data_IF_727988610292
#
_entry.id   IF_727988610292
#
_cell.length_a   1.000
_cell.length_b   1.000
_cell.length_c   1.000
_cell.angle_alpha   90.00
_cell.angle_beta   90.00
_cell.angle_gamma   90.00
#
_symmetry.space_group_name_H-M   'P 1'
#
loop_
_entity.id
_entity.type
_entity.pdbx_description
1 polymer ?
#
# COMPACT_ATOMS: atom_id res chain seq x y z
N UNK A 1 -16.18 -48.35 0.09
CA UNK A 1 -14.54 -47.63 -0.28
C UNK A 1 -14.76 -46.76 -1.21
N UNK A 2 -14.77 -46.72 -1.94
CA UNK A 2 -14.89 -45.60 -3.00
C UNK A 2 -16.17 -44.46 -2.97
N UNK A 3 -16.68 -44.59 -2.05
CA UNK A 3 -18.07 -43.56 -1.35
C UNK A 3 -17.32 -42.86 -0.31
N UNK A 4 -16.16 -43.53 0.63
CA UNK A 4 -15.94 -42.35 1.77
C UNK A 4 -15.12 -41.31 1.41
N UNK A 5 -13.95 -41.97 0.19
CA UNK A 5 -12.58 -41.53 -0.22
C UNK A 5 -13.24 -40.02 -1.51
N UNK A 6 -14.61 -40.25 -1.64
CA UNK A 6 -15.38 -39.22 -2.81
C UNK A 6 -15.66 -38.43 -1.87
N UNK A 7 -16.01 -38.64 -0.59
CA UNK A 7 -16.75 -37.58 0.85
C UNK A 7 -15.77 -36.67 1.25
N UNK A 8 -14.38 -37.91 1.37
CA UNK A 8 -13.37 -36.82 1.68
C UNK A 8 -13.06 -35.66 0.98
N UNK A 9 -12.92 -35.76 -0.57
CA UNK A 9 -12.45 -34.88 -1.40
C UNK A 9 -13.90 -33.48 -1.52
N UNK A 10 -14.82 -34.11 -1.70
CA UNK A 10 -15.57 -33.01 -1.90
C UNK A 10 -15.65 -32.20 -0.55
N UNK A 11 -15.64 -32.38 0.75
CA UNK A 11 -15.57 -31.65 2.16
C UNK A 11 -14.10 -30.62 1.81
N UNK A 12 -13.34 -31.68 1.79
CA UNK A 12 -12.34 -30.32 1.70
C UNK A 12 -12.27 -29.67 0.44
N UNK A 13 -12.47 -29.21 -1.01
CA UNK A 13 -12.73 -29.14 -2.18
C UNK A 13 -13.89 -27.96 -1.84
N UNK A 14 -14.91 -28.08 -0.93
CA UNK A 14 -15.87 -27.36 -0.47
C UNK A 14 -15.36 -26.41 0.52
N UNK A 15 -14.47 -26.89 1.08
CA UNK A 15 -13.70 -25.75 2.57
C UNK A 15 -12.73 -24.92 1.55
N UNK A 16 -11.91 -25.48 0.66
CA UNK A 16 -11.02 -24.48 -0.08
C UNK A 16 -11.44 -23.59 -0.45
N UNK A 17 -12.49 -23.67 -1.18
CA UNK A 17 -12.96 -22.44 -1.58
C UNK A 17 -13.78 -21.64 -1.06
N UNK A 18 -14.50 -21.62 -0.15
CA UNK A 18 -14.88 -20.95 1.01
C UNK A 18 -13.81 -20.07 1.60
N UNK A 19 -12.86 -20.65 1.87
CA UNK A 19 -11.39 -19.99 2.37
C UNK A 19 -10.74 -19.02 1.51
N UNK A 20 -10.77 -19.43 0.19
CA UNK A 20 -10.01 -18.43 -0.97
C UNK A 20 -11.11 -17.46 -1.08
N UNK A 21 -12.71 -17.42 -1.12
CA UNK A 21 -13.75 -16.98 -1.04
C UNK A 21 -13.11 -15.23 -0.09
N UNK A 22 -13.26 -15.73 1.28
CA UNK A 22 -12.88 -15.07 2.57
C UNK A 22 -11.74 -14.35 2.22
N UNK A 23 -10.30 -15.02 1.58
CA UNK A 23 -9.34 -14.28 1.31
C UNK A 23 -9.39 -13.36 0.58
N UNK A 24 -9.97 -13.60 -0.97
CA UNK A 24 -10.12 -12.36 -1.77
C UNK A 24 -11.18 -11.35 -1.05
N UNK A 25 -11.77 -11.64 -0.52
CA UNK A 25 -12.92 -10.26 0.61
C UNK A 25 -11.68 -9.84 1.37
N UNK A 26 -11.24 -10.20 1.65
CA UNK A 26 -10.35 -9.83 3.07
C UNK A 26 -9.11 -8.90 2.01
N UNK A 27 -9.03 -9.28 1.33
CA UNK A 27 -7.74 -8.53 0.40
C UNK A 27 -8.44 -7.16 -0.29
N UNK A 28 -9.38 -7.17 -0.91
CA UNK A 28 -10.23 -6.20 -1.46
C UNK A 28 -10.92 -5.46 0.16
N UNK A 29 -11.10 -5.41 1.26
CA UNK A 29 -11.01 -4.70 2.13
C UNK A 29 -10.30 -4.27 2.53
N UNK A 30 -8.71 -4.91 2.36
CA UNK A 30 -7.96 -4.35 2.73
C UNK A 30 -7.37 -3.33 1.99
N UNK A 31 -7.37 -3.80 0.71
CA UNK A 31 -7.04 -2.69 -0.33
C UNK A 31 -7.69 -1.11 -0.49
N UNK A 32 -9.39 -1.24 -0.38
CA UNK A 32 -10.27 -0.29 0.03
C UNK A 32 -9.98 0.36 1.30
N UNK A 33 -9.43 0.21 2.16
CA UNK A 33 -9.07 0.90 3.55
C UNK A 33 -7.72 1.21 2.84
N UNK A 34 -7.14 0.86 2.19
CA UNK A 34 -5.60 1.52 1.54
C UNK A 34 -5.64 2.63 0.88
N UNK A 35 -7.05 2.41 0.27
CA UNK A 35 -7.07 3.58 -0.47
C UNK A 35 -7.44 4.86 -0.12
N UNK A 36 -7.87 4.80 1.50
CA UNK A 36 -8.11 6.19 2.61
C UNK A 36 -6.99 6.07 3.28
N UNK A 37 -6.30 5.39 3.77
CA UNK A 37 -4.98 5.09 4.52
C UNK A 37 -4.24 6.21 3.59
N UNK A 38 -3.06 7.28 4.21
CA UNK A 38 -2.65 8.07 3.93
C UNK A 38 -1.25 8.10 4.95
N UNK A 39 -0.06 8.12 4.09
CA UNK A 39 1.30 8.38 4.28
C UNK A 39 1.76 10.11 4.39
N UNK A 40 2.64 10.46 4.87
CA UNK A 40 3.32 11.74 4.87
C UNK A 40 4.94 11.94 4.69
N UNK A 41 5.77 12.43 3.74
CA UNK A 41 6.72 12.19 3.40
C UNK A 41 6.99 14.09 3.18
N UNK A 42 8.43 14.65 3.94
CA UNK A 42 8.69 15.51 4.12
C UNK A 42 9.87 15.32 3.47
N UNK A 43 10.95 16.53 2.70
CA UNK A 43 12.19 16.78 2.80
C UNK A 43 12.16 18.63 3.04
N UNK A 44 13.45 18.44 2.94
CA UNK A 44 14.37 20.36 2.86
C UNK A 44 13.69 20.90 4.19
N UNK A 45 13.90 20.26 5.36
CA UNK A 45 13.47 20.46 6.58
C UNK A 45 11.82 20.49 6.67
N UNK A 46 10.79 19.75 6.19
CA UNK A 46 9.63 20.06 6.29
C UNK A 46 9.23 21.53 5.50
N UNK A 47 9.81 21.98 4.34
CA UNK A 47 10.02 23.25 2.95
C UNK A 47 8.75 22.08 1.86
N UNK A 48 8.77 20.88 1.78
CA UNK A 48 8.33 20.13 0.85
C UNK A 48 7.65 18.93 1.61
N UNK A 49 6.11 18.76 1.33
CA UNK A 49 5.19 17.54 2.13
C UNK A 49 4.53 17.07 1.06
N UNK A 50 4.91 15.85 1.09
CA UNK A 50 3.80 14.95 0.26
C UNK A 50 2.77 14.16 0.95
N UNK A 51 1.64 13.92 0.84
CA UNK A 51 0.55 12.86 1.10
C UNK A 51 0.48 11.94 0.45
N UNK A 52 0.43 10.88 0.27
CA UNK A 52 0.07 9.52 -0.11
C UNK A 52 -0.52 8.43 0.11
N UNK A 53 -1.58 8.00 -0.77
CA UNK A 53 -2.52 7.11 -0.23
C UNK A 53 -1.68 5.69 -0.39
N UNK A 54 -1.95 4.89 0.83
CA UNK A 54 -1.29 3.29 0.34
C UNK A 54 -1.59 2.58 -0.92
N UNK A 55 -2.20 3.07 -1.67
CA UNK A 55 -2.44 2.46 -3.43
C UNK A 55 -1.40 3.03 -4.00
N UNK A 56 -0.67 4.13 -3.34
CA UNK A 56 0.65 4.84 -4.09
C UNK A 56 -0.18 5.78 -5.29
N UNK A 57 -1.64 6.38 -4.55
CA UNK A 57 -2.01 7.75 -5.25
C UNK A 57 -1.38 8.90 -4.39
N UNK A 58 -1.04 9.78 -5.16
CA UNK A 58 -0.25 11.07 -4.22
C UNK A 58 -1.85 11.85 -4.36
N UNK A 59 -2.11 12.38 -2.78
CA UNK A 59 -3.24 12.97 -2.62
C UNK A 59 -3.06 14.52 -2.58
N UNK A 60 -2.20 15.18 -2.16
CA UNK A 60 -1.33 16.36 -2.42
C UNK A 60 0.14 16.91 -2.04
N UNK A 61 0.63 17.79 -2.32
CA UNK A 61 1.82 18.63 -1.98
C UNK A 61 1.75 19.74 -1.77
N UNK A 62 2.80 20.13 -1.22
CA UNK A 62 2.76 21.34 -0.30
C UNK A 62 4.16 21.96 -0.47
N UNK A 63 4.44 22.90 -1.08
CA UNK A 63 5.91 23.53 -1.21
C UNK A 63 5.52 24.88 -0.31
N UNK A 64 6.53 25.04 0.71
CA UNK A 64 6.41 26.23 0.93
C UNK A 64 7.02 27.36 0.31
N UNK A 65 6.04 28.74 0.64
CA UNK A 65 6.28 29.75 -0.38
C UNK A 65 8.11 29.73 -0.05
N UNK A 66 8.73 30.26 0.87
CA UNK A 66 9.85 30.59 1.14
C UNK A 66 11.14 29.71 0.40
N UNK A 67 11.09 28.30 0.81
CA UNK A 67 11.34 27.65 -0.43
C UNK A 67 11.69 27.74 -1.99
N UNK A 68 11.02 28.37 -2.56
CA UNK A 68 10.48 28.50 -4.15
C UNK A 68 11.09 30.18 -4.09
N UNK A 69 11.38 30.88 -3.26
CA UNK A 69 12.39 32.51 -2.93
C UNK A 69 14.04 32.06 -2.91
N UNK A 70 14.34 31.05 -2.04
CA UNK A 70 15.19 30.82 -2.23
C UNK A 70 16.06 29.64 -3.39
N UNK A 71 15.10 28.74 -3.89
CA UNK A 71 15.82 27.16 -4.39
C UNK A 71 15.85 27.73 -5.84
N UNK A 72 16.67 27.12 -6.59
CA UNK A 72 16.71 27.61 -8.11
C UNK A 72 16.31 25.76 -8.21
N UNK A 73 16.02 25.59 -9.65
CA UNK A 73 15.12 24.43 -10.39
C UNK A 73 16.19 22.97 -10.17
N UNK A 74 17.01 23.16 -9.92
CA UNK A 74 17.89 21.82 -9.67
C UNK A 74 17.43 21.57 -8.18
N UNK A 75 17.72 22.33 -7.68
CA UNK A 75 17.55 22.10 -5.91
C UNK A 75 16.07 21.53 -5.56
N UNK A 76 15.11 22.10 -6.35
CA UNK A 76 13.81 22.10 -6.25
C UNK A 76 13.76 20.58 -7.02
N UNK A 77 14.09 20.47 -8.05
CA UNK A 77 13.88 18.94 -8.82
C UNK A 77 14.33 17.82 -7.80
N UNK A 78 15.60 17.92 -6.98
CA UNK A 78 16.38 17.24 -5.98
C UNK A 78 15.35 16.45 -4.93
N UNK A 79 14.89 17.71 -4.26
CA UNK A 79 13.86 17.55 -3.02
C UNK A 79 12.92 17.04 -3.41
N UNK A 80 11.98 17.31 -4.75
CA UNK A 80 10.96 16.77 -5.30
C UNK A 80 10.98 15.16 -5.73
N UNK A 81 12.01 15.03 -6.14
CA UNK A 81 12.14 13.92 -6.63
C UNK A 81 12.87 13.01 -5.43
N UNK A 82 13.49 13.32 -4.18
CA UNK A 82 13.50 12.82 -2.99
C UNK A 82 12.36 12.66 -2.56
N UNK A 83 11.64 13.65 -1.70
CA UNK A 83 9.84 13.29 -1.10
C UNK A 83 9.06 12.50 -1.59
N UNK A 84 9.29 12.42 -3.17
CA UNK A 84 8.37 11.62 -3.48
C UNK A 84 9.00 10.34 -3.85
N UNK A 85 9.85 9.88 -3.90
CA UNK A 85 10.51 8.98 -3.42
C UNK A 85 10.47 8.09 -2.16
N UNK A 86 10.46 8.95 -1.07
CA UNK A 86 10.02 8.39 0.33
C UNK A 86 8.75 8.28 0.71
N UNK A 87 7.66 9.16 -0.02
CA UNK A 87 6.76 8.69 -0.48
C UNK A 87 6.17 7.37 -0.70
N UNK A 88 6.59 7.32 -1.51
CA UNK A 88 6.42 5.74 -2.80
C UNK A 88 6.66 4.54 -1.41
N UNK A 89 8.03 4.73 -0.73
CA UNK A 89 8.51 3.84 -0.09
C UNK A 89 7.58 3.91 1.14
N UNK A 90 7.41 4.48 1.72
CA UNK A 90 5.99 4.67 2.64
C UNK A 90 4.98 4.22 2.41
N UNK A 91 4.25 4.37 1.05
CA UNK A 91 3.41 3.59 0.79
C UNK A 91 3.07 2.39 0.55
N UNK A 92 4.22 1.85 0.00
CA UNK A 92 4.44 0.54 -0.24
C UNK A 92 4.87 -0.40 0.91
N UNK A 93 5.82 0.40 2.35
CA UNK A 93 5.51 -0.22 3.20
C UNK A 93 4.01 -0.52 4.02
N UNK A 94 3.27 0.67 4.00
CA UNK A 94 2.23 0.36 4.75
C UNK A 94 1.52 -0.39 4.02
N UNK A 95 1.06 -0.68 2.90
CA UNK A 95 0.54 -1.94 1.82
C UNK A 95 1.00 -3.29 2.14
N UNK A 96 2.49 -3.25 2.94
CA UNK A 96 2.78 -4.59 3.35
C UNK A 96 2.46 -4.96 4.54
N UNK A 97 2.72 -4.04 5.02
CA UNK A 97 2.01 -4.26 6.48
C UNK A 97 0.84 -4.71 6.23
N UNK A 98 -0.45 -4.04 5.72
CA UNK A 98 -1.82 -4.15 5.82
C UNK A 98 -2.08 -5.67 5.20
N UNK A 99 -1.32 -5.83 4.11
CA UNK A 99 -1.64 -7.12 3.19
C UNK A 99 -1.02 -8.31 3.36
N UNK A 100 0.54 -7.92 3.79
CA UNK A 100 1.35 -8.71 4.32
C UNK A 100 0.20 -10.49 5.67
N UNK A 101 -0.17 -9.97 6.26
CA UNK A 101 -1.23 -11.32 7.36
C UNK A 101 -2.35 -12.10 6.39
N UNK A 102 -2.58 -11.38 5.15
CA UNK A 102 -3.55 -11.71 4.59
C UNK A 102 -3.07 -12.72 3.81
N UNK A 103 -1.85 -12.75 2.99
CA UNK A 103 -1.40 -13.14 2.04
C UNK A 103 -0.35 -14.41 3.38
N UNK A 104 -0.73 -14.42 4.35
CA UNK A 104 -0.24 -15.70 4.81
C UNK A 104 0.85 -16.31 4.75
N UNK A 105 2.05 -14.91 4.58
CA UNK A 105 3.63 -15.09 4.41
C UNK A 105 3.88 -15.31 2.88
N UNK A 106 2.61 -14.86 1.77
CA UNK A 106 3.40 -15.94 0.83
C UNK A 106 4.01 -14.79 0.13
N UNK A 107 5.39 -14.57 -0.77
CA UNK A 107 6.38 -13.65 -1.35
C UNK A 107 5.34 -12.96 -2.21
N UNK A 108 5.28 -11.82 -2.70
CA UNK A 108 4.73 -10.80 -3.44
C UNK A 108 6.02 -9.71 -4.26
#
# INVERSE_FOLDING_TARGET
>A
MAKGFNRGQQVGSGGMMQQLQRMQLQLAEAQAKLAEETVTATAGGGAIKVVMTGDQKCKSVEISPDLLKDADAEMLQDLVLSVVNMALDQSRELASQRLGPLTGGLPL
#
